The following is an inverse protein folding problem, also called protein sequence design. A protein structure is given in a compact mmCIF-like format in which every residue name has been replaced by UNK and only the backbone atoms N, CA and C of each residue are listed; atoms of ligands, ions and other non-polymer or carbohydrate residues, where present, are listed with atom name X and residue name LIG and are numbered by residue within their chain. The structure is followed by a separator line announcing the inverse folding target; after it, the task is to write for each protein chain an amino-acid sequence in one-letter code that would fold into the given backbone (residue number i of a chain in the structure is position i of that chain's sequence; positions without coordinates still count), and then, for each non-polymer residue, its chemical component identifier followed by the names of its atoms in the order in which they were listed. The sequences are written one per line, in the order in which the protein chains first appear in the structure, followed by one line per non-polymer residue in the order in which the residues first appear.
data_IF_550439805009
#
_entry.id   IF_550439805009
#
_cell.length_a   1.000
_cell.length_b   1.000
_cell.length_c   1.000
_cell.angle_alpha   90.00
_cell.angle_beta   90.00
_cell.angle_gamma   90.00
#
_symmetry.space_group_name_H-M   'P 1'
#
loop_
_entity.id
_entity.type
_entity.pdbx_description
1 polymer ?
#
# COMPACT_ATOMS: atom_id res chain seq x y z
N UNK A 1 6.25 -9.63 52.23
CA UNK A 1 4.57 -10.03 51.33
C UNK A 1 4.42 -10.13 50.33
N UNK A 2 4.22 -11.17 49.61
CA UNK A 2 4.01 -11.39 48.03
C UNK A 2 2.29 -10.94 47.85
N UNK A 3 1.82 -10.56 47.21
CA UNK A 3 0.59 -10.08 46.98
C UNK A 3 0.24 -10.85 45.25
N UNK A 4 -0.82 -11.74 45.30
CA UNK A 4 -1.08 -12.03 43.92
C UNK A 4 -1.72 -11.68 43.37
N UNK A 5 -2.51 -11.15 42.25
CA UNK A 5 -3.46 -10.53 41.74
C UNK A 5 -3.74 -11.79 40.25
N UNK A 6 -4.78 -11.72 40.46
CA UNK A 6 -5.69 -12.83 39.10
C UNK A 6 -6.72 -11.60 39.01
N UNK A 7 -6.19 -11.60 37.18
CA UNK A 7 -6.73 -10.26 36.35
C UNK A 7 -7.69 -11.56 35.92
N UNK A 8 -9.12 -11.57 35.76
CA UNK A 8 -9.91 -11.99 34.84
C UNK A 8 -10.61 -11.20 33.87
N UNK A 9 -10.26 -11.41 32.64
CA UNK A 9 -10.39 -10.65 31.23
C UNK A 9 -12.05 -11.70 30.53
N UNK A 10 -12.93 -10.55 30.42
CA UNK A 10 -14.14 -11.60 29.94
C UNK A 10 -14.27 -11.75 28.12
N UNK A 11 -14.12 -12.81 28.11
CA UNK A 11 -14.26 -13.98 26.71
C UNK A 11 -14.14 -12.33 25.57
N UNK A 12 -15.84 -11.91 25.34
CA UNK A 12 -15.51 -11.10 24.77
C UNK A 12 -14.85 -9.55 24.55
N UNK A 13 -14.33 -9.45 25.75
CA UNK A 13 -12.98 -8.34 25.72
C UNK A 13 -11.75 -8.54 24.93
N UNK A 14 -11.47 -10.19 24.61
CA UNK A 14 -10.34 -10.82 24.37
C UNK A 14 -10.90 -10.86 22.76
N UNK A 15 -11.67 -11.64 22.75
CA UNK A 15 -12.70 -11.28 20.75
C UNK A 15 -12.76 -10.03 20.36
N UNK A 16 -13.25 -9.29 20.99
CA UNK A 16 -13.51 -7.85 20.60
C UNK A 16 -11.65 -7.18 19.85
N UNK A 17 -10.93 -7.66 21.22
CA UNK A 17 -9.52 -7.33 20.32
C UNK A 17 -8.87 -8.04 19.62
N UNK A 18 -9.13 -9.27 19.37
CA UNK A 18 -8.20 -10.21 18.46
C UNK A 18 -8.94 -9.92 17.19
N UNK A 19 -10.15 -9.26 17.08
CA UNK A 19 -11.36 -9.06 15.61
C UNK A 19 -10.73 -8.18 15.18
N UNK A 20 -10.54 -6.61 15.94
CA UNK A 20 -10.01 -5.28 15.70
C UNK A 20 -8.65 -5.39 15.29
N UNK A 21 -7.77 -6.44 15.76
CA UNK A 21 -6.32 -6.81 15.35
C UNK A 21 -6.38 -7.33 13.70
N UNK A 22 -7.24 -8.34 13.76
CA UNK A 22 -7.40 -9.40 12.46
C UNK A 22 -7.50 -8.19 11.18
N UNK A 23 -8.40 -6.74 11.64
CA UNK A 23 -9.33 -5.71 10.29
C UNK A 23 -8.02 -4.93 10.25
N UNK A 24 -7.19 -4.65 11.12
CA UNK A 24 -5.80 -4.07 11.16
C UNK A 24 -4.64 -4.85 10.02
N UNK A 25 -4.76 -5.61 10.14
CA UNK A 25 -3.70 -6.63 9.80
C UNK A 25 -4.71 -6.92 8.17
N UNK A 26 -5.49 -7.06 8.02
CA UNK A 26 -6.16 -7.18 6.47
C UNK A 26 -6.27 -5.76 6.16
N UNK A 27 -6.61 -4.78 6.33
CA UNK A 27 -5.95 -3.65 6.26
C UNK A 27 -4.92 -3.33 5.90
N UNK A 28 -4.01 -3.52 6.40
CA UNK A 28 -2.20 -3.54 6.02
C UNK A 28 -2.22 -4.47 4.61
N UNK A 29 -2.55 -5.11 4.57
CA UNK A 29 -2.41 -6.49 3.71
C UNK A 29 -3.05 -5.51 2.45
N UNK A 30 -3.71 -5.53 2.39
CA UNK A 30 -5.22 -4.18 1.41
C UNK A 30 -4.29 -3.10 1.20
N UNK A 31 -3.47 -2.63 1.82
CA UNK A 31 -3.39 -0.84 1.30
C UNK A 31 -1.43 -1.52 0.59
N UNK A 32 -0.80 -2.51 1.10
CA UNK A 32 0.19 -3.06 0.50
C UNK A 32 -0.10 -3.52 -1.07
N UNK A 33 -1.25 -4.80 -1.03
CA UNK A 33 -1.51 -4.53 -2.39
C UNK A 33 -2.10 -3.61 -3.34
N UNK A 34 -2.97 -2.55 -2.92
CA UNK A 34 -3.23 -1.55 -3.63
C UNK A 34 -1.96 -0.94 -4.00
N UNK A 35 -0.80 -0.21 -3.30
CA UNK A 35 -0.12 0.49 -3.19
C UNK A 35 0.96 -0.55 -4.73
N UNK A 36 1.12 -1.88 -4.62
CA UNK A 36 1.45 -2.71 -5.86
C UNK A 36 0.89 -2.33 -7.09
N UNK A 37 -0.15 -2.32 -6.79
CA UNK A 37 -0.94 -2.32 -7.74
C UNK A 37 -1.11 -1.01 -8.80
N UNK A 38 -1.03 0.33 -7.84
CA UNK A 38 -0.93 1.61 -8.52
C UNK A 38 0.62 1.23 -8.92
N UNK A 39 1.39 1.04 -8.30
CA UNK A 39 2.94 0.73 -9.19
C UNK A 39 3.28 0.13 -10.84
N UNK A 40 2.40 -0.74 -10.92
CA UNK A 40 2.29 -1.53 -12.11
C UNK A 40 1.49 -0.95 -13.06
N UNK A 41 0.71 -0.51 -12.49
CA UNK A 41 -0.42 0.60 -13.44
C UNK A 41 0.52 1.65 -13.88
N UNK A 42 1.04 3.11 -13.23
CA UNK A 42 1.96 3.66 -13.34
C UNK A 42 3.01 3.24 -14.47
N UNK A 43 3.72 2.19 -14.48
CA UNK A 43 5.01 1.61 -14.84
C UNK A 43 4.46 0.97 -16.35
N UNK A 44 3.35 0.36 -16.62
CA UNK A 44 2.89 0.06 -17.78
C UNK A 44 2.46 0.93 -18.83
N UNK A 45 2.06 2.46 -18.37
CA UNK A 45 1.59 3.37 -19.18
C UNK A 45 2.85 4.09 -19.32
N UNK A 46 3.94 4.29 -18.59
CA UNK A 46 5.51 4.36 -18.78
C UNK A 46 6.21 4.01 -19.90
N UNK A 47 5.68 2.08 -19.95
CA UNK A 47 6.60 1.38 -20.68
C UNK A 47 6.00 1.30 -21.76
N UNK A 48 4.49 1.57 -22.39
CA UNK A 48 3.62 1.80 -23.54
C UNK A 48 4.28 3.44 -23.54
N UNK A 49 4.82 4.25 -23.28
CA UNK A 49 5.72 5.27 -24.20
C UNK A 49 4.82 6.39 -23.85
N UNK A 50 3.48 6.31 -22.75
CA UNK A 50 2.98 7.83 -22.46
C UNK A 50 4.07 8.85 -21.50
N UNK A 51 4.11 9.97 -21.65
CA UNK A 51 5.11 11.24 -20.70
C UNK A 51 4.09 11.45 -19.42
N UNK A 52 5.23 11.19 -18.68
CA UNK A 52 5.01 11.17 -17.15
C UNK A 52 3.36 12.42 -17.19
N UNK A 53 3.42 12.92 -17.50
CA UNK A 53 2.22 14.28 -17.55
C UNK A 53 0.80 13.71 -17.74
N UNK A 54 1.25 13.25 -19.27
CA UNK A 54 -0.30 12.12 -19.65
C UNK A 54 -0.83 11.21 -18.44
N UNK A 55 0.19 10.37 -18.03
CA UNK A 55 0.39 9.21 -16.79
C UNK A 55 -0.37 10.13 -15.81
N UNK A 56 0.29 10.88 -15.36
CA UNK A 56 -0.42 11.90 -14.08
C UNK A 56 -1.74 12.16 -14.33
N UNK A 57 -2.36 12.47 -15.69
CA UNK A 57 -3.34 12.99 -15.85
C UNK A 57 -4.48 11.62 -16.21
N UNK A 58 -4.08 10.58 -16.36
CA UNK A 58 -5.19 9.52 -16.95
C UNK A 58 -5.28 8.62 -15.86
N UNK A 59 -4.09 8.90 -14.56
CA UNK A 59 -4.24 8.55 -13.30
C UNK A 59 -4.91 9.05 -11.70
N UNK A 60 -5.09 10.50 -12.17
CA UNK A 60 -5.33 11.65 -11.75
C UNK A 60 -4.44 11.75 -10.36
N UNK A 61 -3.69 11.60 -10.80
CA UNK A 61 -1.97 11.72 -9.59
C UNK A 61 -1.46 12.85 -10.46
N UNK A 62 -0.34 13.32 -9.36
CA UNK A 62 0.45 14.81 -9.41
C UNK A 62 1.67 13.76 -10.55
N UNK A 63 2.31 15.05 -11.17
CA UNK A 63 3.53 13.96 -11.72
C UNK A 63 4.38 13.95 -10.94
N UNK A 64 4.78 14.57 -9.94
CA UNK A 64 5.84 13.87 -9.09
C UNK A 64 5.34 12.14 -8.45
N UNK A 65 4.19 11.82 -8.12
CA UNK A 65 3.93 10.87 -7.85
C UNK A 65 3.71 9.71 -8.79
N UNK A 66 3.93 10.23 -10.09
CA UNK A 66 4.42 9.47 -10.88
C UNK A 66 5.51 8.97 -11.18
N UNK A 67 6.75 10.12 -11.02
CA UNK A 67 7.93 9.69 -10.87
C UNK A 67 8.53 8.87 -9.96
N UNK A 68 7.75 8.77 -8.22
CA UNK A 68 7.88 7.90 -7.03
C UNK A 68 7.48 6.31 -7.69
N UNK A 69 6.78 6.19 -7.83
CA UNK A 69 5.91 5.11 -8.69
C UNK A 69 5.98 4.42 -9.56
N UNK A 70 6.67 5.02 -10.57
CA UNK A 70 7.15 4.57 -11.82
C UNK A 70 8.79 5.64 -12.25
N UNK A 71 10.15 5.74 -11.77
CA UNK A 71 10.91 6.46 -11.63
C UNK A 71 11.26 6.41 -13.32
N UNK A 72 10.80 5.58 -13.92
CA UNK A 72 11.00 5.98 -15.58
C UNK A 72 12.28 4.63 -16.09
N UNK A 73 11.77 4.23 -17.02
CA UNK A 73 12.77 3.50 -18.31
C UNK A 73 13.74 4.07 -18.61
N UNK A 74 15.27 4.07 -18.05
CA UNK A 74 16.38 5.16 -18.95
C UNK A 74 15.96 4.68 -20.17
N UNK A 75 15.56 5.35 -21.34
CA UNK A 75 15.52 4.94 -22.77
C UNK A 75 16.74 3.88 -23.00
N UNK A 76 16.38 3.03 -23.52
CA UNK A 76 17.68 1.97 -24.14
C UNK A 76 17.43 3.07 -25.32
N UNK A 77 18.87 3.87 -25.17
CA UNK A 77 19.09 4.13 -27.02
C UNK A 77 19.50 3.00 -27.77
N UNK A 78 18.55 2.28 -28.46
CA UNK A 78 19.15 1.60 -29.46
C UNK A 78 20.24 2.46 -30.10
N UNK A 79 21.56 2.21 -29.59
CA UNK A 79 23.03 2.09 -30.79
C UNK A 79 23.43 1.11 -31.44
#
# INVERSE_FOLDING_TARGET
MQVEVHVVVPDIVIELWNEGHHLEEQARRDLDRAARIRRHAATLARDAGYPAGATAVALGISQQRVAQLAPGLRRRRRG
#
